data_IF_307625284257
#
_entry.id   IF_307625284257
#
_cell.length_a   1.000
_cell.length_b   1.000
_cell.length_c   1.000
_cell.angle_alpha   90.00
_cell.angle_beta   90.00
_cell.angle_gamma   90.00
#
_symmetry.space_group_name_H-M   'P 1'
#
loop_
_entity.id
_entity.type
_entity.pdbx_description
1 polymer ?
#
# COMPACT_ATOMS: atom_id res chain seq x y z
N UNK A 1 9.18 4.48 -6.54
CA UNK A 1 9.37 4.38 -5.13
C UNK A 1 9.03 2.92 -4.78
N UNK A 2 10.01 2.45 -4.01
CA UNK A 2 9.21 0.76 -3.82
C UNK A 2 7.68 0.50 -2.78
N UNK A 3 6.53 0.78 -3.51
CA UNK A 3 5.66 0.66 -2.88
C UNK A 3 5.18 -0.65 -2.27
N UNK A 4 5.33 -2.23 -3.20
CA UNK A 4 5.00 -3.28 -2.70
C UNK A 4 5.50 -3.46 -1.38
N UNK A 5 7.09 -2.97 -1.10
CA UNK A 5 7.50 -2.99 0.27
C UNK A 5 7.09 -2.05 1.59
N UNK A 6 6.60 -0.83 0.91
CA UNK A 6 5.76 -0.14 2.08
C UNK A 6 4.35 -0.57 2.60
N UNK A 7 3.79 -1.21 1.40
CA UNK A 7 1.98 -1.56 1.13
C UNK A 7 2.63 -2.58 2.27
N UNK A 8 3.57 -3.73 2.24
CA UNK A 8 3.43 -5.03 3.05
C UNK A 8 3.86 -4.42 4.43
N UNK A 9 4.79 -3.77 4.57
CA UNK A 9 4.89 -3.31 6.01
C UNK A 9 3.49 -2.47 6.64
N UNK A 10 2.79 -1.39 5.90
CA UNK A 10 1.78 -0.96 6.34
C UNK A 10 0.52 -2.41 7.00
N UNK A 11 -0.07 -2.85 5.85
CA UNK A 11 -0.83 -4.02 6.06
C UNK A 11 -0.01 -5.22 7.20
N UNK A 12 1.17 -5.68 7.55
CA UNK A 12 1.31 -6.33 8.75
C UNK A 12 1.22 -5.67 10.07
N UNK A 13 1.28 -4.15 9.91
CA UNK A 13 0.57 -3.58 11.21
C UNK A 13 -1.02 -3.56 11.46
N UNK A 14 -1.49 -4.04 10.43
CA UNK A 14 -3.05 -3.97 10.69
C UNK A 14 -4.05 -4.89 9.93
N UNK A 15 -5.33 -4.70 10.66
CA UNK A 15 -6.11 -6.30 10.61
C UNK A 15 -6.90 -5.40 8.82
N UNK A 16 -6.17 -4.78 7.81
CA UNK A 16 -6.80 -4.78 6.55
C UNK A 16 -7.04 -3.06 6.74
N UNK A 17 -6.82 -2.91 5.41
CA UNK A 17 -7.14 -0.95 5.15
C UNK A 17 -7.65 -0.73 3.99
N UNK A 18 -8.11 0.15 4.26
CA UNK A 18 -8.40 0.87 2.47
C UNK A 18 -7.49 1.36 2.20
N UNK A 19 -7.40 1.72 0.50
CA UNK A 19 -6.46 2.02 -0.57
C UNK A 19 -6.00 3.43 -0.14
N UNK A 20 -7.17 4.32 0.66
CA UNK A 20 -6.71 5.30 0.96
C UNK A 20 -6.19 5.91 2.31
N UNK A 21 -6.33 4.26 3.19
CA UNK A 21 -5.53 4.61 4.28
C UNK A 21 -4.33 4.27 4.43
N UNK A 22 -4.00 3.23 3.64
CA UNK A 22 -2.80 2.79 3.15
C UNK A 22 -1.99 3.77 2.31
N UNK A 23 -2.22 4.12 1.71
CA UNK A 23 -1.69 5.90 0.75
C UNK A 23 -1.35 7.23 2.18
N UNK A 24 -2.11 7.37 2.66
CA UNK A 24 -1.90 8.27 4.05
C UNK A 24 -0.82 7.68 4.65
N UNK A 25 -0.69 6.33 5.05
CA UNK A 25 0.48 5.65 6.01
C UNK A 25 1.56 5.80 5.28
N UNK A 26 1.31 5.32 4.05
CA UNK A 26 2.85 5.36 2.64
C UNK A 26 3.53 6.61 3.07
N UNK A 27 2.53 8.18 2.52
CA UNK A 27 2.73 9.35 2.41
C UNK A 27 3.48 9.43 3.80
N UNK A 28 3.05 9.16 4.97
CA UNK A 28 3.52 9.38 6.48
C UNK A 28 5.11 8.84 6.52
N UNK A 29 4.86 7.68 6.18
CA UNK A 29 6.83 6.96 5.88
C UNK A 29 7.33 7.47 4.99
N UNK A 30 6.97 8.07 3.93
CA UNK A 30 7.68 8.39 2.67
C UNK A 30 8.36 9.95 3.31
N UNK A 31 7.61 10.90 3.95
CA UNK A 31 7.87 12.16 4.17
C UNK A 31 9.36 12.00 4.85
N UNK A 32 9.53 11.10 5.71
CA UNK A 32 11.00 11.06 6.88
C UNK A 32 12.01 10.59 5.47
N UNK A 33 11.52 10.32 4.53
CA UNK A 33 12.98 9.74 3.50
C UNK A 33 12.76 10.38 1.99
N UNK A 34 11.76 10.65 1.66
CA UNK A 34 11.64 11.29 0.59
C UNK A 34 10.75 12.86 0.53
N UNK A 35 10.41 13.42 -0.40
CA UNK A 35 9.56 14.95 -0.59
C UNK A 35 8.65 14.09 -1.15
N UNK A 36 6.95 14.75 -0.69
CA UNK A 36 5.70 14.06 -0.72
C UNK A 36 5.55 14.50 -2.66
N UNK A 37 6.04 15.66 -3.17
CA UNK A 37 6.04 15.62 -4.62
C UNK A 37 6.30 14.01 -5.49
N UNK A 38 6.97 13.95 -4.92
CA UNK A 38 7.51 12.01 -5.56
C UNK A 38 6.15 10.84 -5.14
N UNK A 39 5.13 10.91 -4.79
CA UNK A 39 4.11 10.22 -4.81
C UNK A 39 3.60 9.69 -5.97
N UNK A 40 3.87 9.06 -6.69
CA UNK A 40 2.73 9.01 -7.86
C UNK A 40 1.94 7.76 -7.02
N UNK A 41 0.11 8.81 -7.74
CA UNK A 41 -0.35 7.90 -7.34
C UNK A 41 -1.15 6.25 -7.85
N UNK A 42 -0.70 6.97 -9.31
CA UNK A 42 -0.92 5.52 -10.51
C UNK A 42 0.37 4.43 -10.46
N UNK A 43 1.35 4.40 -9.93
CA UNK A 43 2.46 3.56 -9.45
C UNK A 43 1.77 2.73 -7.97
N UNK A 44 1.11 3.48 -7.25
CA UNK A 44 0.49 3.19 -5.84
C UNK A 44 -0.25 2.27 -6.30
N UNK A 45 -1.64 2.44 -6.73
CA UNK A 45 -2.87 2.07 -7.42
C UNK A 45 -2.11 0.41 -8.07
N UNK A 46 -1.51 0.50 -9.05
CA UNK A 46 -0.74 -0.64 -9.85
C UNK A 46 0.30 -1.77 -9.03
N UNK A 47 0.84 -1.16 -7.94
CA UNK A 47 1.40 -1.89 -7.17
C UNK A 47 0.44 -2.89 -6.31
N UNK A 48 -0.49 -2.01 -5.65
CA UNK A 48 -1.84 -2.79 -4.95
C UNK A 48 -2.83 -3.56 -5.83
N UNK A 49 -3.17 -3.72 -7.29
CA UNK A 49 -3.41 -4.60 -7.87
C UNK A 49 -2.58 -5.72 -8.18
N UNK A 50 -1.36 -4.95 -8.87
CA UNK A 50 0.01 -6.34 -8.84
C UNK A 50 -0.22 -7.25 -8.14
N UNK A 51 -0.23 -6.93 -6.57
CA UNK A 51 -0.22 -7.48 -5.26
C UNK A 51 -1.50 -8.46 -5.04
N UNK A 52 -2.77 -8.18 -5.39
CA UNK A 52 -3.57 -8.90 -5.26
C UNK A 52 -3.93 -9.96 -6.68
N UNK A 53 -3.50 -9.44 -7.45
CA UNK A 53 -2.61 -10.53 -8.69
C UNK A 53 -2.13 -11.69 -8.56
N UNK A 54 -0.87 -11.18 -7.99
CA UNK A 54 0.05 -12.18 -7.22
C UNK A 54 -0.40 -12.75 -6.07
N UNK A 55 -1.45 -12.59 -5.46
CA UNK A 55 -2.12 -13.25 -4.40
C UNK A 55 -1.08 -12.92 -3.26
N UNK A 56 -0.59 -12.11 -3.09
CA UNK A 56 -0.02 -11.02 -2.23
C UNK A 56 -1.01 -10.61 -1.00
N UNK A 57 -2.00 -10.25 -1.78
CA UNK A 57 -2.98 -9.14 -0.69
C UNK A 57 -4.27 -9.88 -1.37
N UNK A 58 -5.44 -10.10 -0.18
CA UNK A 58 -6.42 -10.13 -0.27
C UNK A 58 -7.53 -8.71 -0.34
N UNK A 59 -7.99 -8.74 -1.43
CA UNK A 59 -9.24 -7.48 -1.03
C UNK A 59 -10.64 -7.84 -0.94
N UNK A 60 -11.34 -7.50 0.18
CA UNK A 60 -12.25 -7.76 0.58
C UNK A 60 -13.42 -6.97 1.56
N UNK A 61 -14.48 -6.20 0.47
CA UNK A 61 -15.40 -5.63 0.95
C UNK A 61 -14.46 -4.18 1.35
N UNK A 62 -14.17 -3.49 -0.04
CA UNK A 62 -12.96 -2.31 -0.33
C UNK A 62 -11.80 -2.27 0.76
N UNK A 63 -11.59 -3.65 1.45
CA UNK A 63 -10.00 -3.59 2.32
C UNK A 63 -8.91 -4.49 1.56
N UNK A 64 -7.76 -4.10 1.81
CA UNK A 64 -6.63 -4.81 1.61
C UNK A 64 -5.99 -5.63 2.95
N UNK A 65 -6.26 -7.36 2.63
CA UNK A 65 -5.17 -7.80 3.63
C UNK A 65 -4.60 -8.67 3.57
N UNK A 66 -3.07 -8.84 4.31
CA UNK A 66 -1.88 -9.24 3.90
C UNK A 66 -2.38 -10.53 3.97
N UNK A 67 -2.06 -11.65 2.47
CA UNK A 67 -2.40 -12.83 2.59
C UNK A 67 -0.97 -13.59 3.22
N UNK A 68 -0.76 -13.89 3.79
CA UNK A 68 -0.15 -14.92 4.72
C UNK A 68 -0.15 -16.36 4.79
#
# INVERSE_FOLDING_TARGET
>A
MDYKSLIKRVLSESNGLRAEEIEIKIIKIAKNFYPPEKVDYLEFFTALQSMVNEGILKKEKNKYFLNI
#
